data_IF_280496216329
#
_entry.id   IF_280496216329
#
_cell.length_a   1.000
_cell.length_b   1.000
_cell.length_c   1.000
_cell.angle_alpha   90.00
_cell.angle_beta   90.00
_cell.angle_gamma   90.00
#
_symmetry.space_group_name_H-M   'P 1'
#
loop_
_entity.id
_entity.type
_entity.pdbx_description
1 polymer ?
#
# COMPACT_ATOMS: atom_id res chain seq x y z
N UNK A 1 -24.37 11.30 20.80
CA UNK A 1 -23.29 10.17 20.42
C UNK A 1 -23.13 9.02 20.62
N UNK A 2 -23.61 8.33 19.55
CA UNK A 2 -23.24 6.73 19.77
C UNK A 2 -22.28 6.74 19.14
N UNK A 3 -21.34 6.02 20.28
CA UNK A 3 -19.88 5.42 19.87
C UNK A 3 -20.21 3.97 19.33
N UNK A 4 -19.14 3.77 18.03
CA UNK A 4 -19.04 2.54 17.30
C UNK A 4 -18.04 1.98 18.36
N UNK A 5 -18.75 0.75 18.68
CA UNK A 5 -18.36 -0.15 19.25
C UNK A 5 -18.02 -1.23 18.05
N UNK A 6 -16.56 -2.00 17.67
CA UNK A 6 -16.53 -2.98 17.05
C UNK A 6 -16.82 -4.16 17.75
N UNK A 7 -17.82 -4.51 16.62
CA UNK A 7 -18.75 -6.03 17.43
C UNK A 7 -17.55 -7.07 16.91
N UNK A 8 -17.06 -7.39 17.99
CA UNK A 8 -15.96 -8.59 17.89
C UNK A 8 -14.97 -8.65 18.67
N UNK A 9 -15.01 -8.35 20.29
CA UNK A 9 -14.79 -8.68 21.41
C UNK A 9 -15.53 -8.88 22.69
N UNK A 10 -15.19 -10.31 23.66
CA UNK A 10 -15.42 -10.77 24.84
C UNK A 10 -16.64 -10.21 25.41
N UNK A 11 -17.84 -10.53 26.05
CA UNK A 11 -18.81 -9.99 26.89
C UNK A 11 -18.05 -10.11 28.09
N UNK A 12 -17.95 -8.60 28.55
CA UNK A 12 -17.14 -8.33 29.91
C UNK A 12 -18.74 -7.42 30.27
N UNK A 13 -18.80 -8.03 31.63
CA UNK A 13 -20.20 -7.28 32.05
C UNK A 13 -20.21 -5.64 31.90
N UNK A 14 -21.34 -5.33 31.74
CA UNK A 14 -22.24 -3.68 31.74
C UNK A 14 -21.26 -2.68 32.93
N UNK A 15 -20.30 -1.87 32.20
CA UNK A 15 -19.85 -0.98 32.90
C UNK A 15 -18.90 -0.04 31.74
N UNK A 16 -19.32 1.14 31.84
CA UNK A 16 -19.06 1.80 30.83
C UNK A 16 -17.71 2.73 30.73
N UNK A 17 -16.99 1.64 29.63
CA UNK A 17 -15.77 1.63 29.22
C UNK A 17 -15.51 2.70 27.64
N UNK A 18 -15.79 3.67 27.44
CA UNK A 18 -15.00 4.83 26.01
C UNK A 18 -13.74 3.19 25.14
N UNK A 19 -13.53 3.63 24.10
CA UNK A 19 -13.03 2.69 24.12
C UNK A 19 -11.36 3.71 24.17
N UNK A 20 -10.58 2.83 24.53
CA UNK A 20 -9.32 2.85 24.89
C UNK A 20 -8.51 2.04 23.67
N UNK A 21 -8.29 2.43 22.80
CA UNK A 21 -7.18 2.13 21.96
C UNK A 21 -5.76 1.54 22.58
N UNK A 22 -5.31 0.48 22.51
CA UNK A 22 -4.07 -0.15 23.32
C UNK A 22 -2.90 0.53 22.38
N UNK A 23 -2.89 2.00 23.44
CA UNK A 23 -0.90 2.52 23.94
C UNK A 23 -1.62 2.62 24.79
N UNK A 24 -0.57 2.55 25.91
CA UNK A 24 -0.19 2.90 27.30
C UNK A 24 -1.07 3.95 27.86
N UNK A 25 -1.96 3.76 29.19
CA UNK A 25 -2.64 4.39 29.44
C UNK A 25 -1.96 5.23 30.15
N UNK A 26 -2.54 6.88 29.68
CA UNK A 26 -2.29 8.15 30.31
C UNK A 26 -2.79 8.27 31.32
N UNK A 27 -3.08 7.88 32.57
CA UNK A 27 -3.37 8.71 33.52
C UNK A 27 -2.75 10.01 34.08
N UNK A 28 -3.42 11.01 34.34
CA UNK A 28 -2.69 12.53 34.22
C UNK A 28 -1.90 12.54 35.30
N UNK A 29 -0.39 12.44 34.89
CA UNK A 29 0.65 13.17 35.86
C UNK A 29 1.91 12.92 35.25
N UNK A 30 2.89 13.90 35.65
CA UNK A 30 4.20 14.41 34.79
C UNK A 30 4.95 13.06 34.23
N UNK A 31 5.45 13.60 32.91
CA UNK A 31 7.20 13.54 32.35
C UNK A 31 7.09 11.61 32.20
N UNK A 32 6.98 11.10 31.24
CA UNK A 32 7.76 10.21 30.82
C UNK A 32 7.51 9.89 29.11
N UNK A 33 8.55 10.08 28.52
CA UNK A 33 8.54 9.71 26.74
C UNK A 33 7.17 8.36 26.03
N UNK A 34 6.39 8.98 26.22
CA UNK A 34 5.49 7.85 25.08
C UNK A 34 6.47 8.25 23.71
N UNK A 35 6.67 7.19 23.57
CA UNK A 35 7.73 6.96 22.05
C UNK A 35 6.22 6.80 20.63
N UNK A 36 6.54 7.93 19.98
CA UNK A 36 6.04 7.65 18.79
C UNK A 36 6.10 6.45 17.41
N UNK A 37 5.33 5.56 17.38
CA UNK A 37 5.71 4.86 16.24
C UNK A 37 5.31 5.50 14.54
N UNK A 38 6.24 5.92 14.65
CA UNK A 38 5.93 7.53 12.98
C UNK A 38 6.41 6.13 11.84
N UNK A 39 6.84 4.73 12.11
CA UNK A 39 7.09 3.72 11.22
C UNK A 39 7.26 2.11 11.11
N UNK A 40 6.23 1.74 11.66
CA UNK A 40 6.27 0.09 12.01
C UNK A 40 5.78 -0.82 10.70
N UNK A 41 4.68 -0.62 10.10
CA UNK A 41 3.71 -1.22 8.88
C UNK A 41 3.67 -0.33 7.90
N UNK A 42 3.15 1.10 8.00
CA UNK A 42 2.79 2.06 7.14
C UNK A 42 1.60 2.13 7.18
N UNK A 43 1.10 1.99 8.43
CA UNK A 43 -0.72 1.68 8.82
C UNK A 43 -1.64 2.44 8.30
N UNK A 44 -2.50 2.97 7.65
CA UNK A 44 -2.99 3.80 6.66
C UNK A 44 -4.59 4.10 7.44
N UNK A 45 -4.34 4.69 8.80
CA UNK A 45 -5.22 4.87 9.80
C UNK A 45 -6.15 6.68 9.02
N UNK A 46 -5.23 7.52 8.94
CA UNK A 46 -5.86 8.67 8.85
C UNK A 46 -7.41 8.66 7.50
N UNK A 47 -7.21 7.16 7.16
CA UNK A 47 -9.01 7.41 6.61
C UNK A 47 -9.67 7.10 7.34
N UNK A 48 -9.69 6.44 8.36
CA UNK A 48 -10.79 6.61 9.58
C UNK A 48 -11.36 7.76 9.36
N UNK A 49 -11.11 8.60 9.15
CA UNK A 49 -12.33 10.31 9.64
C UNK A 49 -12.97 9.66 8.18
N UNK A 50 -12.58 9.36 7.10
CA UNK A 50 -13.44 9.42 5.65
C UNK A 50 -14.22 8.61 6.28
N UNK A 51 -13.97 7.37 6.52
CA UNK A 51 -15.26 6.23 6.09
C UNK A 51 -16.03 6.52 7.50
N UNK A 52 -15.82 7.08 8.86
CA UNK A 52 -16.59 7.60 9.79
C UNK A 52 -17.83 8.22 9.48
N UNK A 53 -17.40 9.02 8.47
CA UNK A 53 -18.30 10.09 7.76
C UNK A 53 -19.26 9.32 6.77
N UNK A 54 -18.37 8.68 5.53
CA UNK A 54 -19.44 7.93 5.08
C UNK A 54 -20.62 7.24 5.94
N UNK A 55 -20.43 6.82 6.97
CA UNK A 55 -21.68 6.42 7.55
C UNK A 55 -22.15 4.99 6.86
N UNK A 56 -23.48 4.48 6.83
CA UNK A 56 -23.99 4.07 6.37
C UNK A 56 -23.78 3.26 5.07
N UNK A 57 -23.34 4.31 3.96
CA UNK A 57 -23.07 4.15 3.03
C UNK A 57 -22.27 2.72 2.77
N UNK A 58 -21.50 3.29 3.43
CA UNK A 58 -20.62 2.29 3.58
C UNK A 58 -20.78 0.81 4.21
N UNK A 59 -21.61 0.64 4.61
CA UNK A 59 -21.84 -0.40 5.67
C UNK A 59 -22.24 -2.01 4.49
N UNK A 60 -21.99 -2.71 5.12
CA UNK A 60 -22.17 -4.17 4.69
C UNK A 60 -23.00 -4.93 5.98
N UNK A 61 -24.05 -5.35 5.30
CA UNK A 61 -25.01 -6.36 5.99
C UNK A 61 -24.77 -7.95 5.18
N UNK A 62 -24.32 -8.77 6.28
CA UNK A 62 -24.14 -9.94 5.64
C UNK A 62 -24.92 -11.20 6.42
N UNK A 63 -26.07 -11.84 5.90
CA UNK A 63 -26.69 -13.08 6.16
C UNK A 63 -25.95 -13.67 6.31
N UNK A 64 -26.14 -14.54 7.39
CA UNK A 64 -25.43 -15.40 8.03
C UNK A 64 -25.40 -17.30 7.34
N UNK A 65 -26.06 -16.68 6.02
CA UNK A 65 -25.98 -17.58 5.28
C UNK A 65 -25.20 -17.67 3.81
N UNK A 66 -25.20 -16.20 3.84
CA UNK A 66 -24.15 -15.93 2.81
C UNK A 66 -22.64 -16.02 2.79
N UNK A 67 -22.07 -16.29 1.71
CA UNK A 67 -20.89 -17.32 1.35
C UNK A 67 -20.34 -18.12 1.89
N UNK A 68 -21.29 -19.01 2.22
CA UNK A 68 -21.12 -20.53 2.72
C UNK A 68 -20.36 -21.22 2.07
N UNK A 69 -20.87 -21.27 0.90
CA UNK A 69 -19.75 -21.82 -0.43
C UNK A 69 -18.49 -21.95 -0.70
N UNK A 70 -17.57 -22.70 -1.01
CA UNK A 70 -15.71 -22.33 -0.91
C UNK A 70 -15.85 -21.37 -2.75
N UNK A 71 -16.79 -21.74 -3.55
CA UNK A 71 -16.87 -21.49 -5.08
C UNK A 71 -17.68 -20.20 -5.06
N UNK A 72 -17.07 -19.30 -5.77
CA UNK A 72 -17.67 -17.67 -5.96
C UNK A 72 -18.48 -17.97 -7.82
N UNK A 73 -17.61 -18.72 -8.66
CA UNK A 73 -17.82 -18.99 -10.12
C UNK A 73 -16.99 -20.34 -10.45
N UNK A 74 -17.83 -21.09 -10.25
CA UNK A 74 -17.32 -22.52 -10.32
C UNK A 74 -16.23 -22.99 -12.06
N UNK A 75 -17.07 -21.91 -13.08
CA UNK A 75 -16.70 -21.52 -14.32
C UNK A 75 -15.24 -20.84 -14.15
N UNK A 76 -14.95 -20.06 -13.59
CA UNK A 76 -13.74 -18.55 -14.04
C UNK A 76 -12.75 -19.75 -13.61
N UNK A 77 -11.61 -18.68 -14.03
CA UNK A 77 -10.02 -19.06 -14.15
C UNK A 77 -9.75 -18.73 -12.24
N UNK A 78 -10.28 -17.20 -12.09
CA UNK A 78 -10.37 -17.69 -10.47
C UNK A 78 -11.56 -17.66 -9.90
N UNK A 79 -11.64 -19.16 -9.89
CA UNK A 79 -12.74 -19.43 -9.45
C UNK A 79 -13.75 -18.93 -7.79
N UNK A 80 -12.85 -18.53 -7.11
CA UNK A 80 -12.72 -18.17 -5.95
C UNK A 80 -13.41 -16.69 -5.75
N UNK A 81 -13.16 -15.42 -6.78
CA UNK A 81 -13.26 -14.55 -7.27
C UNK A 81 -14.68 -14.14 -6.82
N UNK A 82 -15.29 -12.96 -6.26
CA UNK A 82 -16.58 -13.14 -6.19
C UNK A 82 -17.02 -11.76 -7.76
N UNK A 83 -18.02 -12.09 -7.95
CA UNK A 83 -18.24 -10.96 -9.56
C UNK A 83 -18.66 -10.08 -8.88
N UNK A 84 -18.73 -9.53 -8.22
CA UNK A 84 -18.87 -7.76 -7.87
C UNK A 84 -18.21 -7.67 -7.00
N UNK A 85 -17.16 -8.09 -6.96
CA UNK A 85 -15.64 -7.41 -6.48
C UNK A 85 -15.15 -7.13 -7.97
N UNK A 86 -14.78 -8.31 -8.56
CA UNK A 86 -14.56 -8.09 -10.10
C UNK A 86 -14.85 -6.86 -10.74
N UNK A 87 -16.32 -6.47 -11.03
CA UNK A 87 -16.79 -5.39 -11.21
C UNK A 87 -16.61 -3.92 -10.58
N UNK A 88 -16.31 -4.45 -9.57
CA UNK A 88 -16.10 -2.82 -8.41
C UNK A 88 -14.42 -2.82 -9.16
N UNK A 89 -13.55 -3.62 -8.80
CA UNK A 89 -12.41 -3.42 -9.27
C UNK A 89 -12.00 -2.95 -10.51
N UNK A 90 -12.53 -3.60 -11.59
CA UNK A 90 -12.49 -2.90 -13.01
C UNK A 90 -13.49 -1.30 -13.09
N UNK A 91 -14.45 -1.24 -12.59
CA UNK A 91 -15.05 0.22 -12.38
C UNK A 91 -14.37 1.14 -11.40
N UNK A 92 -13.85 1.06 -10.82
CA UNK A 92 -12.58 1.90 -10.07
C UNK A 92 -11.29 1.93 -10.98
N UNK A 93 -10.80 1.35 -11.76
CA UNK A 93 -9.66 1.43 -12.61
C UNK A 93 -10.06 2.10 -14.10
N UNK A 94 -10.98 1.85 -14.22
CA UNK A 94 -11.28 3.24 -15.75
C UNK A 94 -12.04 4.35 -14.78
N UNK A 95 -12.50 4.67 -13.97
CA UNK A 95 -12.55 5.67 -12.92
C UNK A 95 -11.27 6.28 -13.21
N UNK A 96 -10.45 5.75 -12.34
CA UNK A 96 -9.18 7.00 -12.21
C UNK A 96 -8.35 6.88 -13.11
N UNK A 97 -8.56 5.87 -14.45
CA UNK A 97 -7.45 5.75 -15.49
C UNK A 97 -6.48 5.70 -15.21
N UNK A 98 -5.77 4.46 -13.83
CA UNK A 98 -4.46 4.13 -13.54
C UNK A 98 -4.19 3.36 -14.20
N UNK A 99 -4.64 1.91 -14.69
CA UNK A 99 -4.40 0.73 -15.15
C UNK A 99 -5.50 0.47 -16.33
N UNK A 100 -5.01 -0.34 -16.94
CA UNK A 100 -5.54 -0.95 -18.18
C UNK A 100 -5.95 -2.42 -17.67
N UNK A 101 -7.48 -2.74 -16.99
CA UNK A 101 -8.05 -3.08 -16.74
C UNK A 101 -8.66 -4.40 -17.21
N UNK A 102 -9.55 -3.89 -18.57
CA UNK A 102 -10.15 -4.70 -19.16
C UNK A 102 -9.03 -5.42 -20.11
N UNK A 103 -9.52 -6.58 -20.40
CA UNK A 103 -8.53 -7.27 -21.14
C UNK A 103 -7.71 -8.36 -20.14
N UNK A 104 -7.57 -8.04 -19.46
CA UNK A 104 -6.45 -8.80 -18.16
C UNK A 104 -7.20 -9.95 -17.36
N UNK A 105 -6.88 -10.99 -16.81
CA UNK A 105 -7.13 -11.95 -15.97
C UNK A 105 -6.96 -11.22 -14.42
N UNK A 106 -8.40 -11.21 -13.16
CA UNK A 106 -8.33 -10.82 -12.15
C UNK A 106 -7.73 -12.31 -11.39
N UNK A 107 -6.64 -12.02 -10.62
CA UNK A 107 -6.83 -12.97 -9.33
C UNK A 107 -6.94 -11.95 -8.13
N UNK A 108 -7.17 -12.81 -7.32
CA UNK A 108 -7.99 -12.24 -5.94
C UNK A 108 -6.48 -12.76 -4.70
N UNK A 109 -6.38 -11.86 -3.96
CA UNK A 109 -5.53 -12.60 -2.73
C UNK A 109 -5.43 -11.75 -1.39
N UNK A 110 -5.34 -12.43 -0.33
CA UNK A 110 -5.02 -12.27 1.14
C UNK A 110 -4.11 -11.28 1.05
N UNK A 111 -3.94 -9.68 0.69
CA UNK A 111 -3.23 -8.52 0.38
C UNK A 111 -2.13 -9.15 -0.55
N UNK A 112 -1.99 -8.28 -1.16
CA UNK A 112 0.06 -8.05 -2.30
C UNK A 112 0.99 -8.83 -1.70
N UNK A 113 0.72 -9.20 -0.63
CA UNK A 113 1.63 -9.77 0.14
C UNK A 113 1.84 -11.41 -0.03
N UNK A 114 0.33 -11.57 -0.47
CA UNK A 114 0.16 -13.20 -0.97
C UNK A 114 0.12 -13.37 -2.49
N UNK A 115 -0.25 -12.02 -2.91
CA UNK A 115 0.32 -12.22 -4.79
C UNK A 115 1.29 -11.88 -5.00
N UNK A 116 2.34 -11.15 -4.45
CA UNK A 116 3.71 -11.56 -4.40
C UNK A 116 4.34 -12.53 -4.86
N UNK A 117 4.08 -13.47 -3.65
CA UNK A 117 4.92 -14.92 -3.40
C UNK A 117 3.65 -15.99 -4.82
N UNK A 118 2.51 -15.24 -5.15
CA UNK A 118 2.27 -15.98 -6.16
C UNK A 118 2.67 -16.11 -7.74
N UNK A 119 2.98 -14.80 -7.75
CA UNK A 119 3.61 -13.91 -8.72
C UNK A 119 4.64 -14.41 -8.96
N UNK A 120 5.53 -14.43 -8.30
CA UNK A 120 6.68 -15.11 -7.97
C UNK A 120 6.92 -16.47 -8.25
N UNK A 121 6.13 -17.51 -7.55
CA UNK A 121 6.09 -18.72 -7.85
C UNK A 121 5.43 -18.76 -9.67
N UNK A 122 4.49 -18.38 -9.98
CA UNK A 122 3.70 -18.32 -11.03
C UNK A 122 5.23 -18.14 -12.52
N UNK A 123 6.20 -17.07 -11.74
CA UNK A 123 7.33 -16.90 -13.40
C UNK A 123 8.30 -17.56 -12.72
N UNK A 124 8.64 -18.17 -11.57
CA UNK A 124 9.52 -19.15 -11.32
C UNK A 124 9.75 -20.72 -12.61
N UNK A 125 10.95 -20.82 -13.35
CA UNK A 125 11.15 -21.63 -13.94
C UNK A 125 11.08 -23.16 -13.06
N UNK A 126 10.48 -24.00 -13.53
CA UNK A 126 9.62 -24.96 -13.15
C UNK A 126 11.10 -26.68 -13.45
N UNK A 127 12.43 -26.27 -13.95
CA UNK A 127 13.29 -27.04 -13.82
C UNK A 127 14.44 -26.49 -13.96
N UNK A 128 15.18 -25.85 -12.92
CA UNK A 128 16.15 -25.51 -12.23
C UNK A 128 17.23 -25.73 -11.42
N UNK A 129 18.09 -26.19 -11.03
CA UNK A 129 18.80 -26.70 -9.41
C UNK A 129 19.05 -25.64 -8.95
N UNK A 130 18.79 -24.54 -9.16
CA UNK A 130 18.88 -23.17 -8.46
C UNK A 130 17.71 -22.27 -8.16
N UNK A 131 17.15 -21.40 -7.30
CA UNK A 131 16.45 -20.67 -7.28
C UNK A 131 16.54 -19.57 -8.23
N UNK A 132 15.79 -19.30 -8.51
CA UNK A 132 15.69 -17.44 -9.60
C UNK A 132 15.96 -16.34 -8.55
N UNK A 133 16.67 -15.37 -9.37
CA UNK A 133 16.86 -14.35 -7.93
C UNK A 133 15.31 -13.73 -8.78
N UNK A 134 15.44 -13.01 -6.98
CA UNK A 134 14.37 -12.22 -7.30
C UNK A 134 15.19 -10.78 -6.78
N UNK A 135 14.85 -9.70 -7.37
CA UNK A 135 15.63 -8.20 -7.18
C UNK A 135 14.85 -7.25 -7.79
N UNK A 136 15.15 -5.78 -7.09
CA UNK A 136 14.85 -4.23 -7.24
C UNK A 136 15.47 -3.61 -7.04
N UNK A 137 15.41 -2.06 -8.20
CA UNK A 137 15.96 -1.02 -7.54
C UNK A 137 16.42 -0.48 -6.19
N UNK A 138 17.60 -0.76 -5.50
CA UNK A 138 17.54 0.47 -4.06
C UNK A 138 17.41 1.44 -4.35
N UNK A 139 16.40 2.28 -3.27
CA UNK A 139 16.13 1.90 -2.09
C UNK A 139 14.94 1.18 -2.74
N UNK A 140 14.89 0.17 -2.13
CA UNK A 140 13.75 -0.75 -2.64
C UNK A 140 12.45 -1.29 -1.33
N UNK A 141 11.64 -1.70 -1.56
CA UNK A 141 10.81 -2.92 -0.58
C UNK A 141 11.17 -4.06 -0.80
N UNK A 142 11.74 -4.95 0.20
CA UNK A 142 11.91 -6.05 -0.22
C UNK A 142 10.99 -7.14 0.98
N UNK A 143 10.49 -8.42 0.57
CA UNK A 143 9.81 -9.49 0.88
C UNK A 143 10.32 -10.54 1.04
N UNK A 144 11.46 -10.99 2.20
CA UNK A 144 12.04 -11.82 2.15
C UNK A 144 11.46 -13.11 3.13
N UNK A 145 10.12 -13.15 3.21
CA UNK A 145 9.26 -13.87 3.71
C UNK A 145 9.54 -15.29 3.14
N UNK A 146 10.12 -15.86 2.17
CA UNK A 146 10.06 -17.17 1.92
C UNK A 146 11.01 -17.94 1.27
N UNK A 147 11.81 -18.99 2.25
CA UNK A 147 12.91 -19.84 1.52
C UNK A 147 12.26 -20.73 0.61
N UNK A 148 11.63 -20.38 -0.52
CA UNK A 148 11.32 -21.48 -1.61
C UNK A 148 12.72 -21.69 -2.23
N UNK A 149 12.31 -22.75 -2.47
CA UNK A 149 13.70 -23.78 -3.75
C UNK A 149 13.48 -22.63 -5.18
N UNK A 150 12.16 -22.26 -5.40
CA UNK A 150 11.74 -21.66 -6.65
C UNK A 150 12.60 -20.32 -6.80
N UNK A 151 12.60 -19.39 -6.03
CA UNK A 151 13.17 -18.14 -5.94
C UNK A 151 14.16 -17.64 -4.17
N UNK A 152 14.89 -16.87 -4.68
CA UNK A 152 15.30 -15.75 -3.47
C UNK A 152 15.89 -14.79 -3.67
N UNK A 153 15.71 -13.74 -2.32
CA UNK A 153 16.19 -12.47 -2.88
C UNK A 153 17.70 -12.35 -3.16
N UNK A 154 17.80 -11.64 -4.12
CA UNK A 154 19.11 -11.03 -4.82
C UNK A 154 19.63 -9.74 -4.84
N UNK A 155 18.90 -9.22 -4.18
CA UNK A 155 19.18 -7.55 -4.02
C UNK A 155 18.93 -6.33 -5.26
N UNK A 156 19.62 -5.10 -5.09
CA UNK A 156 19.55 -4.23 -5.98
C UNK A 156 19.69 -5.05 -7.65
N UNK A 157 18.83 -4.89 -8.03
CA UNK A 157 18.51 -4.71 -9.71
C UNK A 157 19.24 -4.31 -10.86
N UNK A 158 20.10 -3.47 -9.91
CA UNK A 158 21.16 -2.23 -10.88
C UNK A 158 22.58 -3.49 -11.16
N UNK A 159 22.55 -4.02 -9.79
CA UNK A 159 23.64 -4.92 -10.31
C UNK A 159 23.48 -6.48 -11.01
N UNK A 160 22.50 -5.98 -11.66
CA UNK A 160 22.41 -7.32 -12.74
C UNK A 160 22.26 -6.99 -14.52
N UNK A 161 22.46 -5.50 -14.68
CA UNK A 161 22.61 -4.87 -16.15
C UNK A 161 23.96 -5.75 -16.96
N UNK A 162 22.86 -5.87 -18.11
CA UNK A 162 24.08 -6.33 -18.84
C UNK A 162 24.02 -7.96 -19.25
N UNK A 163 25.56 -8.49 -19.64
CA UNK A 163 25.51 -9.67 -19.82
C UNK A 163 25.99 -10.74 -18.72
N UNK A 164 25.51 -9.72 -17.44
CA UNK A 164 26.18 -10.73 -16.24
C UNK A 164 25.27 -11.20 -14.96
N UNK A 165 23.77 -10.69 -15.60
CA UNK A 165 23.06 -11.21 -14.84
C UNK A 165 22.16 -12.14 -15.89
N UNK A 166 22.02 -13.56 -15.19
CA UNK A 166 21.18 -14.63 -15.38
C UNK A 166 19.54 -14.02 -15.20
N UNK A 167 18.48 -15.02 -15.45
CA UNK A 167 17.14 -15.00 -15.68
C UNK A 167 16.77 -14.49 -14.37
N UNK A 168 16.17 -13.36 -13.99
CA UNK A 168 15.49 -13.02 -12.51
C UNK A 168 14.38 -12.64 -13.00
N UNK A 169 13.25 -12.18 -11.72
CA UNK A 169 12.41 -11.60 -11.41
C UNK A 169 12.48 -10.17 -10.80
N UNK A 170 12.35 -9.29 -11.37
CA UNK A 170 12.55 -8.05 -11.05
C UNK A 170 10.54 -7.48 -10.51
N UNK A 171 11.08 -6.54 -9.47
CA UNK A 171 10.43 -6.11 -8.40
C UNK A 171 9.88 -4.63 -8.63
N UNK A 172 9.22 -3.93 -9.87
CA UNK A 172 9.05 -2.91 -9.91
C UNK A 172 7.65 -2.43 -8.83
N UNK A 173 8.39 -1.26 -8.04
CA UNK A 173 7.33 -0.77 -7.10
C UNK A 173 6.93 0.93 -7.23
N UNK A 174 5.85 1.28 -8.14
CA UNK A 174 5.88 2.51 -8.42
C UNK A 174 4.66 3.32 -8.22
N UNK A 175 4.00 4.19 -7.40
CA UNK A 175 5.49 4.97 -6.53
C UNK A 175 6.04 4.05 -5.78
N UNK A 176 7.10 4.36 -5.73
CA UNK A 176 8.05 2.98 -4.84
C UNK A 176 7.74 3.86 -3.52
N UNK A 177 8.05 3.07 -2.32
CA UNK A 177 8.34 2.29 -1.35
C UNK A 177 9.86 2.21 -1.17
N UNK A 178 10.49 3.53 -0.35
CA UNK A 178 10.08 4.35 0.47
C UNK A 178 9.83 5.89 -0.32
N UNK A 179 10.26 6.09 -1.01
CA UNK A 179 11.05 7.54 -1.57
C UNK A 179 9.63 8.25 -2.46
N UNK A 180 8.67 7.09 -3.12
CA UNK A 180 7.88 7.90 -3.66
C UNK A 180 7.76 7.90 -5.19
N UNK A 181 9.69 7.39 -5.77
CA UNK A 181 9.57 7.64 -7.20
C UNK A 181 9.08 6.72 -8.02
N UNK A 182 8.75 7.81 -8.92
CA UNK A 182 8.14 6.93 -10.36
C UNK A 182 9.25 5.98 -10.92
N UNK A 183 8.89 4.43 -11.44
CA UNK A 183 9.85 3.56 -11.26
C UNK A 183 9.42 2.74 -12.58
N UNK A 184 9.79 2.11 -13.55
CA UNK A 184 10.01 1.33 -14.60
C UNK A 184 10.94 0.45 -14.24
N UNK A 185 10.92 -1.19 -15.42
CA UNK A 185 11.89 -2.36 -15.07
C UNK A 185 13.12 -1.37 -15.16
N UNK A 186 14.53 -2.34 -14.84
CA UNK A 186 15.96 -1.48 -15.19
C UNK A 186 16.32 -2.83 -16.10
N UNK A 187 15.92 -4.07 -15.83
CA UNK A 187 16.42 -5.60 -16.72
C UNK A 187 15.18 -5.30 -18.15
N UNK A 188 16.31 -5.42 -19.23
CA UNK A 188 15.71 -5.42 -20.72
C UNK A 188 14.93 -6.27 -20.92
N UNK A 189 13.92 -6.27 -21.11
CA UNK A 189 12.61 -7.53 -21.20
C UNK A 189 12.72 -8.43 -22.87
N UNK A 190 13.90 -7.36 -23.76
CA UNK A 190 14.19 -7.67 -25.44
C UNK A 190 15.30 -8.64 -25.42
N UNK A 191 15.93 -8.90 -23.91
CA UNK A 191 16.65 -10.07 -23.63
C UNK A 191 16.02 -11.47 -23.42
N UNK A 192 15.13 -11.44 -22.55
CA UNK A 192 13.77 -12.29 -22.29
C UNK A 192 15.03 -12.84 -21.07
N UNK A 193 16.00 -11.86 -20.06
CA UNK A 193 16.68 -11.87 -18.71
C UNK A 193 15.81 -11.46 -18.04
N UNK A 194 14.86 -10.67 -18.32
CA UNK A 194 13.89 -9.76 -16.63
C UNK A 194 12.62 -9.90 -16.82
N UNK A 195 11.98 -11.04 -15.68
CA UNK A 195 10.10 -10.94 -15.78
C UNK A 195 9.85 -9.78 -14.64
N UNK A 196 9.26 -8.69 -15.17
CA UNK A 196 8.93 -7.80 -14.11
C UNK A 196 7.41 -7.89 -13.54
N UNK A 197 7.29 -7.93 -11.91
CA UNK A 197 6.35 -7.63 -11.82
C UNK A 197 5.72 -6.15 -10.97
N UNK A 198 5.26 -5.61 -11.12
CA UNK A 198 4.61 -4.26 -10.91
C UNK A 198 3.99 -4.30 -9.58
N UNK A 199 4.07 -3.72 -8.94
CA UNK A 199 3.24 -3.52 -7.71
C UNK A 199 3.23 -1.85 -8.00
N UNK A 200 2.13 -1.57 -7.77
CA UNK A 200 1.20 -0.06 -8.30
C UNK A 200 0.15 0.14 -7.18
N UNK A 201 0.54 -0.67 -5.74
CA UNK A 201 -0.58 -0.58 -4.38
C UNK A 201 -0.44 1.39 -4.14
N UNK A 202 0.46 2.18 -4.81
CA UNK A 202 0.64 3.71 -4.33
C UNK A 202 0.40 3.97 -5.73
N UNK A 203 0.06 3.73 -6.80
CA UNK A 203 -1.06 4.29 -8.01
C UNK A 203 -1.84 4.76 -7.93
N UNK A 204 -2.44 5.81 -7.03
CA UNK A 204 -3.79 6.64 -7.27
C UNK A 204 -3.55 7.62 -7.00
N UNK A 205 -4.39 8.68 -7.10
CA UNK A 205 -4.61 9.92 -7.20
C UNK A 205 -4.12 11.05 -5.93
N UNK A 206 -4.42 10.16 -4.90
CA UNK A 206 -4.06 11.10 -3.60
C UNK A 206 -2.45 11.09 -3.82
N UNK A 207 -1.64 9.89 -4.11
CA UNK A 207 -0.51 9.72 -3.81
C UNK A 207 0.77 10.46 -4.86
N UNK A 208 0.12 10.09 -6.25
CA UNK A 208 0.73 10.78 -7.38
C UNK A 208 0.13 11.01 -8.24
N UNK A 209 0.38 11.91 -9.06
CA UNK A 209 -0.24 12.41 -10.90
C UNK A 209 0.02 11.14 -11.04
N UNK A 210 -1.61 11.19 -12.22
CA UNK A 210 -1.66 10.02 -12.91
C UNK A 210 -1.90 9.76 -14.18
N UNK A 211 -0.81 9.69 -14.56
CA UNK A 211 -0.06 10.13 -16.04
C UNK A 211 -0.52 9.40 -17.42
N UNK A 212 -0.84 8.38 -16.71
CA UNK A 212 -1.15 7.09 -17.79
C UNK A 212 -1.80 6.35 -17.50
N UNK A 213 -2.67 5.19 -18.32
CA UNK A 213 -3.03 3.92 -17.63
C UNK A 213 -1.89 2.94 -17.42
N UNK A 214 -1.12 2.37 -16.65
CA UNK A 214 -0.47 1.44 -16.64
C UNK A 214 -0.46 0.24 -17.41
N UNK A 215 -0.02 -0.75 -18.02
CA UNK A 215 -0.32 -1.37 -19.50
C UNK A 215 1.24 -3.26 -19.04
N UNK A 216 1.10 -2.76 -17.82
CA UNK A 216 2.18 -4.21 -17.82
C UNK A 216 1.94 -5.28 -17.82
N UNK A 217 2.75 -6.48 -17.75
CA UNK A 217 2.11 -7.85 -17.37
C UNK A 217 1.66 -8.48 -16.48
N UNK A 218 1.83 -8.33 -15.33
CA UNK A 218 1.27 -8.28 -14.14
C UNK A 218 1.33 -6.87 -13.18
N UNK A 219 0.64 -6.21 -12.75
CA UNK A 219 0.05 -5.25 -11.74
C UNK A 219 -0.43 -5.69 -10.37
N UNK A 220 0.46 -5.07 -9.67
CA UNK A 220 -0.60 -5.95 -8.19
C UNK A 220 -1.20 -4.55 -7.39
N UNK A 221 -2.59 -4.61 -6.90
CA UNK A 221 -2.98 -3.12 -5.96
C UNK A 221 -3.69 -4.14 -4.83
N UNK A 222 -4.12 -3.29 -4.15
CA UNK A 222 -4.42 -3.25 -2.45
C UNK A 222 -5.39 -2.44 -2.03
N UNK A 223 -6.29 -3.11 -1.34
CA UNK A 223 -7.36 -2.30 -0.63
C UNK A 223 -6.82 -1.78 0.30
N UNK A 224 -5.67 -1.37 1.21
CA UNK A 224 -4.68 -1.46 2.15
C UNK A 224 -4.51 0.26 1.64
N UNK A 225 -4.21 0.41 0.88
CA UNK A 225 -3.32 1.75 0.55
C UNK A 225 -4.05 2.64 -0.85
N UNK A 226 -5.19 2.09 -1.58
CA UNK A 226 -6.55 2.87 -1.77
C UNK A 226 -7.42 3.75 -1.04
N UNK A 227 -7.68 2.49 0.19
CA UNK A 227 -9.13 3.09 1.19
C UNK A 227 -8.55 3.24 2.40
N UNK A 228 -7.53 2.87 2.68
CA UNK A 228 -7.23 2.70 3.85
C UNK A 228 -7.14 1.29 4.92
N UNK A 229 -8.49 -0.03 3.97
CA UNK A 229 -9.11 -1.06 4.44
C UNK A 229 -7.55 -1.98 5.01
N UNK A 230 -6.61 -2.03 5.40
CA UNK A 230 -5.48 -2.85 5.76
C UNK A 230 -5.93 -3.84 6.27
N UNK A 231 -6.98 -3.94 6.97
CA UNK A 231 -7.38 -5.35 7.77
C UNK A 231 -8.24 -6.03 7.26
N UNK A 232 -8.50 -5.58 6.27
CA UNK A 232 -9.47 -6.51 4.93
C UNK A 232 -8.50 -7.10 4.57
N UNK A 233 -7.36 -7.23 4.07
CA UNK A 233 -6.92 -8.33 4.05
C UNK A 233 -6.52 -8.90 2.49
N UNK A 234 -6.92 -7.72 1.86
CA UNK A 234 -7.42 -7.65 0.15
C UNK A 234 -6.38 -6.81 -1.00
N UNK A 235 -5.80 -7.69 -1.62
CA UNK A 235 -5.46 -7.47 -2.98
C UNK A 235 -5.93 -7.83 -4.07
N UNK A 236 -5.69 -7.80 -5.42
CA UNK A 236 -6.21 -7.82 -6.81
C UNK A 236 -4.92 -7.76 -7.70
N UNK A 237 -4.36 -8.73 -8.60
CA UNK A 237 -3.47 -8.54 -9.49
C UNK A 237 -4.51 -8.71 -10.89
N UNK A 238 -3.90 -7.68 -11.34
CA UNK A 238 -4.41 -7.98 -13.29
C UNK A 238 -3.10 -8.36 -13.78
N UNK A 239 -3.96 -9.74 -14.53
CA UNK A 239 -2.96 -10.62 -15.24
C UNK A 239 -3.08 -11.03 -16.64
N UNK A 240 -1.89 -10.41 -17.62
CA UNK A 240 -1.86 -10.38 -18.96
C UNK A 240 -2.07 -11.95 -19.27
N UNK A 241 -1.22 -12.38 -19.24
CA UNK A 241 -0.70 -13.85 -20.01
C UNK A 241 -1.90 -15.06 -18.89
N UNK A 242 -2.95 -15.75 -19.42
CA UNK A 242 -3.79 -16.79 -18.85
C UNK A 242 -2.84 -17.65 -18.14
N UNK A 243 -1.67 -18.32 -18.51
CA UNK A 243 -1.12 -19.25 -17.97
C UNK A 243 -0.36 -18.63 -16.81
N UNK A 244 0.31 -17.24 -16.79
CA UNK A 244 0.56 -17.48 -15.36
C UNK A 244 -0.61 -17.19 -14.46
N UNK A 245 -1.74 -16.24 -14.78
CA UNK A 245 -2.98 -16.35 -14.18
C UNK A 245 -3.71 -17.57 -13.43
N UNK A 246 -3.48 -18.88 -14.26
CA UNK A 246 -3.64 -19.84 -13.93
C UNK A 246 -2.66 -20.60 -12.79
N UNK A 247 -1.47 -20.03 -12.67
CA UNK A 247 -0.26 -20.45 -11.69
C UNK A 247 -0.62 -19.85 -10.83
N UNK A 248 -1.21 -18.47 -10.81
CA UNK A 248 -0.78 -17.69 -9.30
C UNK A 248 -2.07 -18.21 -8.77
N UNK A 249 -3.43 -18.17 -9.46
CA UNK A 249 -4.37 -18.94 -9.17
C UNK A 249 -3.84 -20.08 -7.89
N UNK A 250 -3.75 -21.24 -8.60
CA UNK A 250 -2.92 -22.47 -8.03
C UNK A 250 -2.37 -22.33 -7.12
N UNK A 251 -1.51 -21.56 -6.83
CA UNK A 251 -0.56 -20.87 -5.98
C UNK A 251 -1.62 -20.51 -4.41
N UNK A 252 -2.73 -19.52 -4.45
CA UNK A 252 -3.40 -19.01 -3.56
C UNK A 252 -4.40 -20.38 -3.83
N UNK A 253 -4.72 -21.11 -3.97
CA UNK A 253 -5.67 -22.10 -3.75
C UNK A 253 -4.69 -23.47 -2.85
N UNK A 254 -3.68 -23.42 -3.67
CA UNK A 254 -2.68 -24.70 -2.54
C UNK A 254 -2.53 -23.86 -0.66
N UNK A 255 -2.12 -22.32 -1.25
CA UNK A 255 -1.88 -21.58 0.13
C UNK A 255 -3.33 -21.58 1.44
N UNK A 256 -3.98 -21.13 0.83
CA UNK A 256 -5.65 -20.76 1.53
C UNK A 256 -6.90 -20.96 0.74
N UNK A 257 -6.80 -21.85 -0.05
CA UNK A 257 -8.48 -21.96 -0.51
C UNK A 257 -8.90 -20.76 -1.02
N UNK A 258 -8.27 -20.28 -2.13
CA UNK A 258 -8.78 -18.73 -2.17
C UNK A 258 -8.74 -17.84 -0.83
N UNK A 259 -9.68 -16.71 -1.13
CA UNK A 259 -9.67 -15.55 -0.32
C UNK A 259 -10.96 -15.43 0.35
N UNK A 260 -11.02 -14.80 1.42
CA UNK A 260 -12.22 -14.84 2.84
C UNK A 260 -13.28 -14.12 1.64
N UNK A 261 -15.17 -14.24 1.29
CA UNK A 261 -15.98 -14.41 1.11
C UNK A 261 -16.46 -12.80 1.66
N UNK A 262 -16.71 -12.40 2.82
CA UNK A 262 -16.76 -11.12 3.52
C UNK A 262 -15.66 -10.23 3.45
N UNK A 263 -14.20 -10.30 3.31
CA UNK A 263 -13.43 -9.47 2.75
C UNK A 263 -13.40 -9.40 1.49
N UNK A 264 -13.72 -10.18 0.28
CA UNK A 264 -14.03 -9.46 -0.91
C UNK A 264 -15.66 -8.85 -1.33
N UNK A 265 -17.00 -9.48 -0.07
CA UNK A 265 -18.12 -8.49 -0.42
C UNK A 265 -17.26 -7.27 0.53
N UNK A 266 -17.14 -6.79 1.35
CA UNK A 266 -16.67 -5.41 2.33
C UNK A 266 -15.73 -4.65 1.07
N UNK A 267 -14.81 -5.44 0.06
CA UNK A 267 -14.55 -4.61 -0.32
C UNK A 267 -14.81 -4.21 -1.57
N UNK A 268 -15.82 -5.15 -2.46
CA UNK A 268 -16.71 -4.61 -3.39
C UNK A 268 -17.75 -3.69 -2.79
N UNK A 269 -18.46 -3.62 -1.73
CA UNK A 269 -19.35 -2.37 -1.38
C UNK A 269 -18.38 -0.92 -1.33
N UNK A 270 -17.20 -0.96 -0.45
CA UNK A 270 -16.44 -0.12 -0.31
C UNK A 270 -15.56 0.93 -1.63
N UNK A 271 -15.43 -0.04 -2.68
CA UNK A 271 -14.92 0.24 -3.99
C UNK A 271 -16.11 0.47 -4.61
N UNK A 272 -17.32 0.27 -4.29
CA UNK A 272 -18.77 0.96 -4.95
C UNK A 272 -18.83 2.63 -4.74
N UNK A 273 -18.78 2.42 -3.26
CA UNK A 273 -19.29 3.49 -2.51
C UNK A 273 -17.71 5.19 -3.22
N UNK A 274 -16.84 4.42 -3.07
CA UNK A 274 -15.87 5.63 -4.04
C UNK A 274 -15.84 5.68 -5.04
N UNK A 275 -16.97 4.95 -6.31
CA UNK A 275 -17.22 4.78 -7.83
C UNK A 275 -18.11 5.84 -7.58
N UNK A 276 -19.18 5.42 -7.08
CA UNK A 276 -20.41 6.31 -6.47
C UNK A 276 -20.09 8.11 -6.63
N UNK A 277 -19.49 8.18 -5.80
CA UNK A 277 -19.29 9.72 -5.88
C UNK A 277 -18.31 10.51 -6.81
N UNK A 278 -17.82 9.90 -7.39
CA UNK A 278 -17.28 10.26 -9.22
C UNK A 278 -18.36 10.23 -10.02
N UNK A 279 -19.30 10.18 -10.10
CA UNK A 279 -20.39 9.60 -10.80
C UNK A 279 -21.30 10.93 -11.21
N UNK A 280 -21.79 11.22 -12.52
CA UNK A 280 -22.67 12.61 -12.87
C UNK A 280 -24.04 11.97 -12.38
N UNK A 281 -24.60 12.84 -11.27
CA UNK A 281 -25.44 12.88 -10.20
C UNK A 281 -26.18 14.24 -10.31
N UNK A 282 -27.57 14.12 -9.78
CA UNK A 282 -28.24 15.82 -10.13
C UNK A 282 -27.74 15.80 -8.11
N UNK A 283 -26.69 15.83 -7.43
CA UNK A 283 -26.26 15.90 -6.56
C UNK A 283 -25.74 17.93 -6.49
N UNK A 284 -25.74 18.32 -5.24
CA UNK A 284 -25.75 19.40 -5.06
C UNK A 284 -24.20 19.67 -5.22
N UNK A 285 -23.01 19.18 -5.32
CA UNK A 285 -21.85 19.25 -5.47
C UNK A 285 -20.86 18.62 -3.90
N UNK A 286 -21.84 18.10 -2.92
CA UNK A 286 -21.15 18.35 -1.62
C UNK A 286 -20.58 16.73 -1.17
N UNK A 287 -20.87 16.06 -2.37
CA UNK A 287 -20.72 14.24 -2.14
C UNK A 287 -18.81 13.96 -2.21
N UNK A 288 -18.94 13.44 -0.80
CA UNK A 288 -17.61 12.79 0.12
C UNK A 288 -17.29 12.06 -0.82
N UNK A 289 -16.04 12.80 -1.46
CA UNK A 289 -14.95 12.05 -2.55
C UNK A 289 -13.58 10.94 -1.56
N UNK A 290 -13.28 10.01 -1.84
CA UNK A 290 -12.08 9.25 -0.84
C UNK A 290 -10.82 9.87 -1.82
N UNK A 291 -10.73 10.31 -3.20
CA UNK A 291 -9.39 10.95 -3.74
C UNK A 291 -9.37 11.99 -3.60
N UNK A 292 -10.16 12.89 -3.24
CA UNK A 292 -10.44 14.80 -3.04
C UNK A 292 -9.66 14.64 -1.61
N UNK A 293 -10.57 14.00 -0.57
CA UNK A 293 -10.34 14.23 0.91
C UNK A 293 -8.63 13.61 1.00
N UNK A 294 -8.53 12.49 0.38
CA UNK A 294 -6.52 11.53 0.64
C UNK A 294 -5.88 12.88 0.35
N UNK A 295 -5.81 13.39 -0.75
CA UNK A 295 -5.05 14.03 -1.77
C UNK A 295 -5.04 15.15 -1.31
N UNK A 296 -5.99 15.95 -0.19
CA UNK A 296 -6.50 17.14 0.32
C UNK A 296 -5.89 16.91 1.92
N UNK A 297 -5.95 15.88 2.17
CA UNK A 297 -5.27 15.43 3.33
C UNK A 297 -3.56 14.80 3.46
N UNK A 298 -3.33 14.06 2.50
CA UNK A 298 -1.85 14.30 2.33
C UNK A 298 -1.26 15.81 1.78
N UNK A 299 -1.59 16.02 1.02
CA UNK A 299 -1.29 17.75 0.73
C UNK A 299 -0.88 18.43 1.84
N UNK A 300 -1.69 18.14 3.06
CA UNK A 300 -1.63 19.16 4.28
C UNK A 300 -0.71 18.38 5.04
N UNK A 301 -0.41 17.60 5.22
CA UNK A 301 0.60 16.49 5.65
C UNK A 301 1.79 17.06 5.28
N UNK A 302 2.74 16.83 4.09
CA UNK A 302 3.54 17.27 3.28
C UNK A 302 3.85 18.39 3.60
N UNK A 303 3.07 19.60 3.57
CA UNK A 303 3.50 21.15 3.69
C UNK A 303 3.83 20.79 5.33
N UNK A 304 2.99 20.43 6.20
CA UNK A 304 3.48 20.51 7.70
C UNK A 304 5.06 20.31 7.62
N UNK A 305 5.09 18.84 7.12
CA UNK A 305 6.20 18.15 7.32
C UNK A 305 7.79 19.29 6.41
N UNK A 306 7.21 19.09 5.59
CA UNK A 306 8.76 20.77 4.76
C UNK A 306 8.97 21.69 5.82
N UNK A 307 7.35 22.09 6.65
CA UNK A 307 7.83 23.15 7.29
C UNK A 307 8.56 22.75 8.72
N UNK A 308 8.04 21.55 9.34
CA UNK A 308 9.41 21.32 10.37
C UNK A 308 10.77 20.66 9.95
N UNK A 309 10.83 20.65 8.69
CA UNK A 309 12.37 19.84 8.42
C UNK A 309 12.58 21.69 7.76
N UNK A 310 12.32 21.97 7.10
CA UNK A 310 12.99 23.44 6.90
C UNK A 310 13.06 24.53 8.58
N UNK A 311 12.42 24.07 9.75
CA UNK A 311 12.98 24.75 10.35
C UNK A 311 13.93 24.80 11.37
N UNK A 312 14.83 23.53 11.26
CA UNK A 312 16.12 23.18 11.81
C UNK A 312 17.02 23.08 11.25
N UNK A 313 17.05 22.88 9.31
CA UNK A 313 18.00 22.07 8.77
C UNK A 313 18.67 21.15 8.99
N UNK A 314 18.50 20.31 9.72
CA UNK A 314 18.96 19.56 10.73
C UNK A 314 18.72 17.80 9.86
N UNK A 315 17.59 18.05 8.58
CA UNK A 315 16.90 17.29 7.56
C UNK A 315 17.05 17.34 6.26
N UNK A 316 16.55 16.59 5.26
CA UNK A 316 16.04 17.03 4.23
C UNK A 316 14.96 15.60 3.85
N UNK A 317 14.59 16.45 2.51
CA UNK A 317 13.44 15.29 1.80
C UNK A 317 13.54 15.48 0.79
N UNK A 318 13.11 14.41 -0.33
CA UNK A 318 13.37 14.14 -1.77
C UNK A 318 12.68 15.81 -2.22
N UNK A 319 13.24 16.12 -3.53
CA UNK A 319 12.32 16.96 -4.40
C UNK A 319 11.24 17.06 -4.56
N UNK A 320 10.39 18.08 -4.43
CA UNK A 320 8.98 18.12 -4.91
C UNK A 320 8.46 17.33 -6.51
N UNK A 321 8.11 16.19 -6.66
CA UNK A 321 7.72 15.43 -7.97
C UNK A 321 6.45 15.65 -8.09
N UNK A 322 6.02 17.13 -9.49
CA UNK A 322 5.20 17.73 -9.80
C UNK A 322 4.69 16.94 -11.42
N UNK A 323 3.57 17.06 -12.18
CA UNK A 323 2.97 16.17 -12.90
C UNK A 323 1.50 16.60 -13.44
N UNK A 324 1.13 16.33 -14.58
CA UNK A 324 -0.32 16.39 -15.04
C UNK A 324 -1.01 15.51 -14.87
N UNK A 325 -2.26 15.39 -14.26
CA UNK A 325 -2.91 14.49 -13.77
C UNK A 325 -4.21 13.97 -14.48
N UNK A 326 -4.02 13.17 -15.27
CA UNK A 326 -5.10 12.87 -15.94
C UNK A 326 -6.67 12.40 -15.06
N UNK A 327 -6.47 12.16 -13.62
CA UNK A 327 -7.61 12.03 -13.57
C UNK A 327 -8.22 13.62 -12.61
N UNK A 328 -7.69 14.31 -12.34
CA UNK A 328 -8.12 15.08 -11.97
C UNK A 328 -8.06 16.96 -13.19
N UNK A 329 -7.83 16.53 -14.27
CA UNK A 329 -7.11 17.86 -15.23
C UNK A 329 -6.69 18.55 -14.64
N UNK A 330 -5.44 18.88 -14.02
CA UNK A 330 -4.68 19.66 -13.52
C UNK A 330 -3.55 19.19 -13.29
N UNK A 331 -1.99 20.17 -13.39
CA UNK A 331 -0.72 19.94 -12.62
C UNK A 331 -0.87 20.02 -11.21
N UNK A 332 -0.46 19.11 -10.69
CA UNK A 332 -0.43 18.48 -8.99
C UNK A 332 1.06 17.99 -8.98
N UNK A 333 1.22 18.31 -7.12
CA UNK A 333 2.85 17.38 -6.38
C UNK A 333 1.81 16.25 -6.38
N UNK A 334 2.79 14.83 -6.45
CA UNK A 334 2.87 14.14 -5.95
C UNK A 334 3.03 14.22 -4.34
N UNK A 335 2.55 13.18 -3.49
CA UNK A 335 2.37 13.48 -2.19
C UNK A 335 2.05 11.68 -1.76
N UNK A 336 3.97 11.26 -1.79
CA UNK A 336 3.63 9.98 -1.22
C UNK A 336 3.38 9.17 -0.04
N UNK A 337 2.86 8.24 0.14
CA UNK A 337 2.55 7.66 1.25
C UNK A 337 3.98 7.65 2.29
N UNK A 338 4.75 7.68 2.35
CA UNK A 338 5.80 8.01 3.36
C UNK A 338 6.85 8.82 2.70
N UNK A 339 7.45 9.12 4.25
CA UNK A 339 8.53 10.21 3.51
C UNK A 339 9.88 9.90 3.58
N UNK A 340 10.68 9.87 2.51
CA UNK A 340 12.03 9.52 2.68
C UNK A 340 13.10 10.42 3.17
N UNK A 341 13.47 10.47 4.47
CA UNK A 341 13.90 11.98 5.18
C UNK A 341 15.71 11.59 5.68
N UNK A 342 16.06 12.42 5.16
CA UNK A 342 17.83 12.02 5.41
C UNK A 342 18.31 12.95 6.48
N UNK A 343 19.20 12.43 7.44
CA UNK A 343 19.57 13.59 8.41
C UNK A 343 20.77 13.51 7.76
N UNK A 344 21.33 15.04 8.06
CA UNK A 344 22.76 15.68 8.00
C UNK A 344 23.34 16.28 9.35
N UNK A 345 23.15 16.27 10.19
CA UNK A 345 23.33 16.55 11.44
C UNK A 345 24.69 16.03 11.45
N UNK A 346 25.76 16.80 12.03
CA UNK A 346 27.47 16.15 12.37
C UNK A 346 27.20 15.12 13.31
N UNK A 347 27.81 13.53 13.39
CA UNK A 347 28.26 13.07 13.62
C UNK A 347 27.11 11.66 14.19
N UNK A 348 26.00 12.43 12.86
CA UNK A 348 25.22 11.21 13.08
C UNK A 348 25.46 10.20 11.78
N UNK A 349 25.39 8.91 11.78
CA UNK A 349 25.50 7.95 11.13
C UNK A 349 24.29 7.21 11.18
N UNK A 350 23.76 6.91 11.93
CA UNK A 350 22.67 6.11 11.83
C UNK A 350 21.33 7.10 12.35
N UNK A 351 20.18 7.59 11.41
CA UNK A 351 19.27 8.31 11.25
C UNK A 351 18.07 8.02 12.26
N UNK A 352 18.33 6.71 12.12
CA UNK A 352 16.85 5.94 12.51
C UNK A 352 17.65 5.82 14.16
N UNK A 353 18.88 5.65 14.73
CA UNK A 353 19.02 5.77 16.23
C UNK A 353 18.99 6.85 16.45
N UNK A 354 19.18 8.45 15.86
CA UNK A 354 19.01 9.47 16.01
C UNK A 354 17.54 9.77 16.51
N UNK A 355 16.90 9.84 15.52
CA UNK A 355 15.51 9.66 15.96
C UNK A 355 14.95 9.22 17.23
N UNK A 356 15.22 7.72 17.24
CA UNK A 356 14.73 7.06 18.27
C UNK A 356 15.04 7.36 19.75
N UNK A 357 16.44 7.92 20.15
CA UNK A 357 16.93 9.01 20.79
C UNK A 357 15.46 10.24 21.13
N UNK A 358 14.79 10.66 20.30
CA UNK A 358 13.97 12.03 20.15
C UNK A 358 12.67 11.00 20.42
N UNK A 359 12.48 10.05 20.79
CA UNK A 359 11.56 8.90 20.69
C UNK A 359 10.42 8.94 19.35
N UNK A 360 11.15 9.15 18.49
CA UNK A 360 10.56 8.61 16.97
C UNK A 360 10.90 7.68 16.69
N UNK A 361 9.95 6.40 16.71
CA UNK A 361 10.30 5.23 15.82
C UNK A 361 10.53 5.53 14.49
N UNK A 362 11.68 5.32 13.71
CA UNK A 362 11.59 5.52 12.17
C UNK A 362 12.34 3.85 11.32
N UNK A 363 11.68 3.25 10.32
CA UNK A 363 12.18 2.40 9.55
C UNK A 363 13.53 2.62 8.91
N UNK A 364 14.81 2.37 9.62
CA UNK A 364 16.14 2.55 9.15
C UNK A 364 16.68 2.36 7.47
N UNK A 365 16.79 3.22 7.30
CA UNK A 365 17.51 2.89 5.15
C UNK A 365 18.36 1.97 4.98
N UNK A 366 19.01 1.72 5.30
CA UNK A 366 19.57 -0.02 5.30
C UNK A 366 18.47 -1.09 5.01
N UNK A 367 17.75 -0.71 5.75
CA UNK A 367 16.08 -1.97 5.43
C UNK A 367 15.86 -1.63 3.68
N UNK A 368 16.27 -1.04 3.46
CA UNK A 368 15.53 -0.69 2.21
C UNK A 368 17.01 -0.72 0.74
N UNK A 369 18.08 -1.27 1.10
CA UNK A 369 18.85 -1.79 0.63
C UNK A 369 19.54 0.11 0.03
N UNK A 370 19.23 1.01 1.27
CA UNK A 370 19.99 2.44 0.77
C UNK A 370 20.94 3.09 2.21
N UNK A 371 20.82 4.10 2.38
CA UNK A 371 21.99 4.98 3.18
C UNK A 371 21.26 5.11 4.74
N UNK A 372 21.88 4.61 5.33
CA UNK A 372 21.62 4.63 6.98
C UNK A 372 21.58 5.90 7.60
N UNK A 373 21.79 6.87 6.98
CA UNK A 373 21.36 8.30 6.97
C UNK A 373 19.71 8.75 6.60
N UNK A 374 19.04 7.89 6.31
CA UNK A 374 17.70 7.68 5.61
C UNK A 374 16.97 7.05 6.30
N UNK A 375 15.97 7.30 6.81
CA UNK A 375 14.64 6.97 7.40
C UNK A 375 13.52 7.14 6.70
N UNK A 376 12.35 5.99 6.89
CA UNK A 376 11.30 5.72 6.26
C UNK A 376 10.31 6.35 6.90
N UNK A 377 9.37 7.26 6.94
CA UNK A 377 8.26 7.79 7.63
C UNK A 377 6.91 7.92 7.45
N UNK A 378 6.13 7.19 7.86
CA UNK A 378 4.71 6.92 7.49
C UNK A 378 3.58 8.65 7.84
N UNK A 379 3.38 8.78 6.42
CA UNK A 379 2.61 10.41 6.36
C UNK A 379 1.27 9.80 6.25
N UNK A 380 0.78 8.37 6.46
CA UNK A 380 -0.80 7.67 6.25
C UNK A 380 -1.65 7.55 8.20
N UNK A 381 -0.83 7.52 8.94
CA UNK A 381 -1.30 7.54 10.42
C UNK A 381 -2.66 8.42 10.89
N UNK A 382 -2.52 7.88 12.42
CA UNK A 382 -3.67 9.30 12.50
C UNK A 382 -3.05 10.14 12.93
N UNK A 383 -3.99 11.45 13.21
CA UNK A 383 -3.31 12.42 13.34
C UNK A 383 -3.07 12.80 14.28
N UNK A 384 -2.93 12.10 15.53
CA UNK A 384 -2.43 12.46 16.85
C UNK A 384 -1.08 12.08 16.45
N UNK A 385 -0.82 10.89 15.97
CA UNK A 385 0.59 10.29 15.82
C UNK A 385 1.22 10.90 14.84
N UNK A 386 0.57 11.48 13.77
CA UNK A 386 0.97 12.29 12.47
C UNK A 386 1.78 14.08 13.42
N UNK A 387 0.95 14.52 14.25
CA UNK A 387 1.03 16.14 15.41
C UNK A 387 2.33 15.68 16.06
N UNK A 388 2.45 14.70 16.97
CA UNK A 388 3.68 14.55 17.64
C UNK A 388 4.71 14.42 16.67
N UNK A 389 4.90 13.81 15.94
CA UNK A 389 6.16 13.20 14.66
C UNK A 389 6.12 14.89 14.17
N UNK A 390 5.74 15.96 13.81
CA UNK A 390 5.85 17.11 13.45
C UNK A 390 6.68 17.82 14.41
N UNK A 391 5.92 17.82 15.68
CA UNK A 391 6.41 18.48 16.93
C UNK A 391 7.64 18.16 17.15
N UNK A 392 7.62 16.87 16.86
CA UNK A 392 9.54 16.41 17.89
C UNK A 392 10.46 16.50 16.11
N UNK A 393 9.99 16.48 15.44
CA UNK A 393 11.08 16.37 14.45
C UNK A 393 11.38 18.24 14.70
N UNK A 394 10.61 19.73 14.34
CA UNK A 394 10.72 20.95 14.31
C UNK A 394 11.35 21.38 15.82
N UNK A 395 11.58 20.32 16.25
CA UNK A 395 12.32 20.46 18.19
C UNK A 395 13.90 19.83 18.04
N UNK A 396 14.23 19.21 16.84
CA UNK A 396 15.49 18.56 16.76
C UNK A 396 16.58 19.32 16.20
N UNK A 397 17.43 20.19 16.87
CA UNK A 397 18.63 21.18 16.18
C UNK A 397 19.69 20.38 16.14
#
# INVERSE_FOLDING_TARGET
MLGCLVLGWVPVSMGSLTSSSSAFSSSSTSSATTRVSASSFGDPTMYEAFWREAGERAAAVIPGWWGMSYFSNAGGLCWYLEPELEREVRRVHRLVGNAMADGYHLVVGTGTTQLFQAAMYALAPTSTDRPVGVVSPAPYYSTDLLLSGYYRWAGDANAFHGDHGGENIELVVSPNNPDGAIREAVLSSDSGKGKAIHDLVYYWPQYTPITSPAAHDIMLFTMSKLSGHGGTRLGWALVKDSDVAKKMVYFVYGSTIGVSKDSQLRAAKILGVVSDAYEPGPGDGTQLRLFDFARRRTGERWRALHAAVAATGTFSLPDEITGYCNFTKQTVAAYPAFAWLRCYKDGVEDCAEFLRGHGIVARGGEQFGGDARCVRVNMMDRDAVFNVLIQRLSSIT
#
